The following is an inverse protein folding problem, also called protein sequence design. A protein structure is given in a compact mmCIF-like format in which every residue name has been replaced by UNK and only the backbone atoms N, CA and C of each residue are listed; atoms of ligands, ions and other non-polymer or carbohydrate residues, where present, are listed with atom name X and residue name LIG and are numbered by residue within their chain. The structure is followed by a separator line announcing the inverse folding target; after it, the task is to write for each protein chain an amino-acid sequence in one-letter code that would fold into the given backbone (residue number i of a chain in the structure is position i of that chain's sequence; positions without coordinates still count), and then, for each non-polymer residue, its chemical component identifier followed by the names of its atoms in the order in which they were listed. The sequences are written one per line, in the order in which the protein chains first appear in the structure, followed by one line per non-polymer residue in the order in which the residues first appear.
data_IF_098689071898
#
_entry.id   IF_098689071898
#
_cell.length_a   1.000
_cell.length_b   1.000
_cell.length_c   1.000
_cell.angle_alpha   90.00
_cell.angle_beta   90.00
_cell.angle_gamma   90.00
#
_symmetry.space_group_name_H-M   'P 1'
#
loop_
_entity.id
_entity.type
_entity.pdbx_description
1 polymer ?
#
# COMPACT_ATOMS: atom_id res chain seq x y z
N UNK A 1 88.68 37.59 -7.15
CA UNK A 1 87.94 36.42 -8.94
C UNK A 1 86.55 35.98 -8.48
N UNK A 2 86.10 36.43 -9.49
CA UNK A 2 84.76 36.08 -9.99
C UNK A 2 84.51 34.24 -10.26
N UNK A 3 83.28 33.54 -9.65
CA UNK A 3 82.53 32.46 -10.12
C UNK A 3 81.77 32.52 -9.17
N UNK A 4 80.16 32.77 -10.09
CA UNK A 4 79.24 32.61 -10.37
C UNK A 4 78.44 31.11 -10.00
N UNK A 5 76.76 31.44 -10.15
CA UNK A 5 75.62 30.65 -9.29
C UNK A 5 75.30 30.02 -9.75
N UNK A 6 75.18 28.48 -9.55
CA UNK A 6 74.04 27.56 -10.58
C UNK A 6 73.19 26.80 -9.13
N UNK A 7 72.27 26.77 -9.16
CA UNK A 7 70.98 26.03 -8.59
C UNK A 7 71.03 24.44 -8.70
N UNK A 8 71.09 24.11 -7.32
CA UNK A 8 70.62 22.91 -7.72
C UNK A 8 69.64 22.52 -6.14
N UNK A 9 68.51 22.35 -6.42
CA UNK A 9 66.84 22.23 -5.83
C UNK A 9 66.58 21.29 -6.31
N UNK A 10 67.48 20.07 -6.72
CA UNK A 10 67.08 18.77 -6.86
C UNK A 10 67.64 17.63 -6.41
N UNK A 11 67.60 17.43 -5.03
CA UNK A 11 68.58 16.44 -4.08
C UNK A 11 67.29 16.00 -3.03
N UNK A 12 65.66 16.24 -3.50
CA UNK A 12 64.83 15.75 -1.96
C UNK A 12 63.88 14.14 -2.62
N UNK A 13 64.57 13.44 -1.66
CA UNK A 13 64.31 11.58 -1.58
C UNK A 13 62.94 11.58 -1.89
N UNK A 14 62.30 11.03 -2.75
CA UNK A 14 60.76 10.73 -3.69
C UNK A 14 60.22 10.15 -2.63
N UNK A 15 60.15 9.87 -1.73
CA UNK A 15 59.12 8.88 -0.63
C UNK A 15 58.98 9.76 0.45
N UNK A 16 57.88 10.70 -0.21
CA UNK A 16 56.92 10.93 1.44
C UNK A 16 56.19 9.81 1.69
N UNK A 17 55.59 9.28 3.37
CA UNK A 17 55.47 8.53 3.33
C UNK A 17 53.73 9.02 3.33
N UNK A 18 52.75 7.57 2.91
CA UNK A 18 51.71 8.93 2.59
C UNK A 18 50.69 8.80 3.76
N UNK A 19 50.51 10.33 3.80
CA UNK A 19 49.86 11.69 5.09
C UNK A 19 48.64 10.50 5.21
N UNK A 20 48.00 10.17 6.45
CA UNK A 20 46.41 9.66 6.37
C UNK A 20 45.68 10.77 5.50
N UNK A 21 45.42 10.27 4.38
CA UNK A 21 44.03 10.94 3.94
C UNK A 21 42.98 10.48 4.64
N UNK A 22 41.90 11.12 5.01
CA UNK A 22 40.92 11.21 5.68
C UNK A 22 40.09 10.20 4.71
N UNK A 23 40.34 8.52 5.52
CA UNK A 23 39.75 7.53 4.79
C UNK A 23 38.09 8.12 4.38
N UNK A 24 37.49 8.42 3.13
CA UNK A 24 36.47 8.77 2.60
C UNK A 24 35.57 7.48 2.34
N UNK A 25 35.48 7.01 4.02
CA UNK A 25 34.53 6.02 4.28
C UNK A 25 33.80 5.61 5.21
N UNK A 26 33.19 6.63 5.73
CA UNK A 26 31.85 6.48 6.59
C UNK A 26 31.00 7.97 6.20
N UNK A 27 30.70 7.80 5.02
CA UNK A 27 29.16 8.79 4.57
C UNK A 27 28.03 8.02 4.27
N UNK A 28 28.34 6.73 4.25
CA UNK A 28 27.08 5.78 3.63
C UNK A 28 26.45 5.15 3.85
N UNK A 29 26.28 5.15 5.36
CA UNK A 29 25.94 4.28 6.91
C UNK A 29 24.87 5.23 7.72
N UNK A 30 24.19 6.16 6.92
CA UNK A 30 22.77 6.20 7.58
C UNK A 30 21.83 6.29 6.57
N UNK A 31 20.94 5.22 6.08
CA UNK A 31 19.70 5.00 6.06
C UNK A 31 19.17 5.27 6.81
N UNK A 32 18.59 6.49 7.29
CA UNK A 32 17.63 7.02 7.72
C UNK A 32 16.25 6.13 7.40
N UNK A 33 16.51 5.02 8.36
CA UNK A 33 15.18 4.21 8.12
C UNK A 33 14.11 5.05 8.69
N UNK A 34 13.27 5.23 7.86
CA UNK A 34 11.92 6.05 8.81
C UNK A 34 11.10 5.68 9.36
N UNK A 35 11.94 6.37 10.88
CA UNK A 35 11.44 6.12 11.97
C UNK A 35 10.05 5.36 12.37
N UNK A 36 9.81 4.50 13.10
CA UNK A 36 8.51 3.84 13.17
C UNK A 36 7.86 4.51 13.56
N UNK A 37 7.72 5.63 14.54
CA UNK A 37 7.00 6.70 15.39
C UNK A 37 6.57 7.39 14.09
N UNK A 38 6.97 7.83 12.59
CA UNK A 38 6.19 8.55 11.76
C UNK A 38 5.05 7.75 11.33
N UNK A 39 5.08 6.25 11.31
CA UNK A 39 4.39 5.68 10.81
C UNK A 39 2.87 5.65 12.04
N UNK A 40 3.21 5.15 13.07
CA UNK A 40 2.11 6.05 14.25
C UNK A 40 1.65 7.60 14.12
N UNK A 41 2.67 8.17 14.02
CA UNK A 41 1.87 9.44 14.18
C UNK A 41 1.25 9.95 12.66
N UNK A 42 1.15 9.31 11.57
CA UNK A 42 0.42 9.01 10.33
C UNK A 42 -0.88 8.65 10.22
N UNK A 43 -0.73 7.24 11.26
CA UNK A 43 -2.20 6.63 11.30
C UNK A 43 -2.90 7.27 12.68
N UNK A 44 -2.04 8.23 13.64
CA UNK A 44 -2.49 8.90 14.95
C UNK A 44 -3.30 10.44 14.05
N UNK A 45 -2.81 10.49 12.87
CA UNK A 45 -3.21 11.71 12.06
C UNK A 45 -4.85 11.55 11.66
N UNK A 46 -4.41 10.42 10.94
CA UNK A 46 -5.65 10.03 10.52
C UNK A 46 -6.68 9.65 10.62
N UNK A 47 -6.90 9.22 12.03
CA UNK A 47 -7.75 8.76 13.23
C UNK A 47 -8.02 10.10 13.80
N UNK A 48 -7.26 11.08 14.07
CA UNK A 48 -7.14 12.83 14.49
C UNK A 48 -8.19 13.66 13.43
N UNK A 49 -7.85 13.50 12.29
CA UNK A 49 -8.39 14.12 11.18
C UNK A 49 -9.98 13.73 11.01
N UNK A 50 -10.16 12.39 11.12
CA UNK A 50 -11.90 11.97 10.93
C UNK A 50 -12.19 12.75 12.02
N UNK A 51 -12.27 12.92 13.08
CA UNK A 51 -12.78 14.23 14.37
C UNK A 51 -13.14 15.48 14.09
N UNK A 52 -12.55 15.73 12.90
CA UNK A 52 -12.39 17.23 12.45
C UNK A 52 -13.05 17.47 11.29
N UNK A 53 -14.24 18.73 11.02
CA UNK A 53 -14.94 19.18 10.44
C UNK A 53 -14.18 19.50 9.20
N UNK A 54 -12.74 19.00 8.74
CA UNK A 54 -12.48 18.81 7.88
C UNK A 54 -11.42 18.32 7.20
N UNK A 55 -10.86 16.82 8.01
CA UNK A 55 -10.17 15.75 8.09
C UNK A 55 -10.63 14.50 7.08
N UNK A 56 -12.25 15.07 6.67
CA UNK A 56 -12.90 14.18 5.70
C UNK A 56 -12.71 14.76 3.77
N UNK A 57 -11.59 15.77 4.17
CA UNK A 57 -11.37 16.43 2.52
C UNK A 57 -10.37 16.16 2.63
N UNK A 58 -9.19 15.54 3.41
CA UNK A 58 -7.59 15.48 3.56
C UNK A 58 -7.71 13.91 3.61
N UNK A 59 -8.63 12.76 3.98
CA UNK A 59 -9.09 11.36 3.87
C UNK A 59 -9.65 10.74 2.82
N UNK A 60 -10.05 12.14 2.10
CA UNK A 60 -11.05 11.37 0.84
C UNK A 60 -10.23 11.09 -0.47
N UNK A 61 -8.90 11.27 -1.14
CA UNK A 61 -8.21 10.65 -1.98
C UNK A 61 -7.87 9.21 -1.09
N UNK A 62 -7.45 9.08 -0.12
CA UNK A 62 -7.04 7.38 0.57
C UNK A 62 -8.30 6.86 0.73
N UNK A 63 -9.89 7.61 0.86
CA UNK A 63 -10.79 7.03 0.90
C UNK A 63 -11.42 6.54 -0.58
N UNK A 64 -10.81 7.13 -1.33
CA UNK A 64 -11.48 6.59 -3.24
C UNK A 64 -10.57 5.49 -3.17
N UNK A 65 -9.14 5.61 -2.64
CA UNK A 65 -8.34 4.87 -3.33
C UNK A 65 -8.41 3.34 -2.31
N UNK A 66 -8.91 3.23 -1.27
CA UNK A 66 -9.56 2.44 -0.29
C UNK A 66 -10.41 1.38 -0.86
N UNK A 67 -11.42 2.50 -1.62
CA UNK A 67 -12.76 2.14 -2.00
C UNK A 67 -12.30 1.12 -3.08
N UNK A 68 -11.53 1.61 -4.23
CA UNK A 68 -11.10 0.96 -5.57
C UNK A 68 -10.47 -0.21 -4.83
N UNK A 69 -9.12 -0.51 -3.92
CA UNK A 69 -8.62 -1.57 -3.47
C UNK A 69 -9.72 -2.67 -2.85
N UNK A 70 -11.06 -2.36 -2.20
CA UNK A 70 -11.64 -3.14 -1.65
C UNK A 70 -12.62 -3.66 -3.08
N UNK A 71 -13.27 -2.87 -3.98
CA UNK A 71 -13.85 -3.33 -4.77
C UNK A 71 -13.01 -4.24 -6.32
N UNK A 72 -11.63 -3.66 -6.46
CA UNK A 72 -10.56 -4.37 -6.90
C UNK A 72 -10.20 -6.32 -6.41
N UNK A 73 -10.43 -5.79 -4.85
CA UNK A 73 -10.65 -7.36 -4.41
C UNK A 73 -11.50 -8.76 -4.91
N UNK A 74 -13.03 -7.86 -4.64
CA UNK A 74 -14.31 -8.52 -4.93
C UNK A 74 -13.54 -8.87 -6.66
N UNK A 75 -13.39 -7.97 -7.41
CA UNK A 75 -13.16 -8.13 -9.10
C UNK A 75 -12.08 -9.16 -9.43
N UNK A 76 -11.31 -9.35 -8.86
CA UNK A 76 -9.81 -10.03 -9.04
C UNK A 76 -10.39 -11.89 -8.81
N UNK A 77 -10.93 -11.24 -7.05
CA UNK A 77 -10.93 -12.94 -6.69
C UNK A 77 -12.26 -13.49 -7.47
N UNK A 78 -13.24 -12.68 -7.81
CA UNK A 78 -14.46 -13.21 -9.41
C UNK A 78 -13.54 -13.91 -10.22
N UNK A 79 -12.95 -13.32 -10.93
CA UNK A 79 -11.86 -13.62 -12.01
C UNK A 79 -11.25 -14.75 -11.63
N UNK A 80 -10.54 -15.24 -10.58
CA UNK A 80 -9.66 -16.36 -9.63
C UNK A 80 -10.59 -17.42 -9.41
N UNK A 81 -11.98 -16.88 -9.13
CA UNK A 81 -13.13 -18.06 -9.00
C UNK A 81 -13.89 -18.66 -10.58
N UNK A 82 -12.97 -18.41 -11.43
CA UNK A 82 -13.68 -18.51 -12.78
C UNK A 82 -15.06 -17.57 -13.12
N UNK A 83 -15.40 -16.81 -12.47
CA UNK A 83 -16.64 -15.83 -12.25
C UNK A 83 -15.75 -14.19 -14.15
N UNK A 84 -16.86 -13.81 -14.10
CA UNK A 84 -16.46 -12.74 -14.94
C UNK A 84 -16.65 -11.19 -14.08
N UNK A 85 -15.50 -10.45 -14.35
CA UNK A 85 -16.22 -9.03 -13.66
C UNK A 85 -16.15 -8.21 -14.51
N UNK A 86 -17.27 -7.74 -14.52
CA UNK A 86 -18.10 -7.03 -15.69
C UNK A 86 -17.78 -5.19 -15.74
N UNK A 87 -17.80 -4.76 -14.52
CA UNK A 87 -17.60 -3.55 -14.51
C UNK A 87 -17.31 -3.25 -12.88
N UNK A 88 -16.89 -1.80 -12.77
CA UNK A 88 -16.04 -1.23 -11.46
C UNK A 88 -17.13 0.27 -11.60
N UNK A 89 -17.76 0.25 -10.34
CA UNK A 89 -18.73 1.89 -9.89
C UNK A 89 -17.82 2.45 -8.92
N UNK A 90 -17.32 3.69 -9.21
CA UNK A 90 -16.86 4.18 -7.99
C UNK A 90 -17.65 5.90 -7.86
N UNK A 91 -18.54 6.20 -6.60
CA UNK A 91 -18.87 7.20 -6.36
C UNK A 91 -18.51 8.07 -5.82
N UNK A 92 -19.06 9.17 -5.87
CA UNK A 92 -18.59 11.22 -5.10
C UNK A 92 -18.41 10.90 -3.30
N UNK A 93 -20.18 10.08 -3.25
CA UNK A 93 -19.85 9.20 -1.47
C UNK A 93 -18.50 9.06 -0.98
N UNK A 94 -17.73 8.14 -2.09
CA UNK A 94 -16.31 7.20 -1.68
C UNK A 94 -17.28 5.98 -1.67
N UNK A 95 -18.48 5.42 -2.00
CA UNK A 95 -18.73 4.26 -2.32
C UNK A 95 -18.68 3.59 -3.40
N UNK A 96 -18.75 2.37 -3.58
CA UNK A 96 -18.40 1.52 -4.63
C UNK A 96 -19.48 0.16 -4.84
N UNK A 97 -19.07 0.07 -6.28
CA UNK A 97 -19.72 -1.59 -6.49
C UNK A 97 -18.57 -2.31 -7.52
N UNK A 98 -18.35 -3.16 -7.29
CA UNK A 98 -17.69 -4.34 -8.55
C UNK A 98 -19.07 -5.08 -8.93
N UNK A 99 -19.43 -4.74 -10.07
CA UNK A 99 -20.39 -6.13 -10.61
C UNK A 99 -19.85 -7.06 -11.21
N UNK A 100 -20.16 -8.20 -10.52
CA UNK A 100 -19.41 -9.65 -11.25
C UNK A 100 -20.79 -10.76 -11.58
N UNK A 101 -20.43 -11.34 -12.57
CA UNK A 101 -21.46 -12.42 -13.00
C UNK A 101 -20.71 -13.97 -13.08
N UNK A 102 -21.60 -15.06 -12.09
CA UNK A 102 -20.84 -16.43 -12.13
C UNK A 102 -21.36 -16.98 -13.08
N UNK A 103 -20.47 -18.17 -13.71
CA UNK A 103 -21.50 -19.05 -14.67
C UNK A 103 -22.41 -20.25 -13.76
N UNK A 104 -23.44 -20.23 -14.05
CA UNK A 104 -24.21 -21.63 -13.17
C UNK A 104 -23.11 -22.77 -12.80
N UNK A 105 -23.10 -23.19 -11.35
CA UNK A 105 -22.36 -24.61 -10.89
C UNK A 105 -22.41 -25.29 -10.00
N UNK A 106 -21.73 -25.80 -9.78
CA UNK A 106 -22.45 -26.89 -8.65
C UNK A 106 -23.10 -26.07 -7.15
N UNK A 107 -23.95 -26.45 -6.60
CA UNK A 107 -24.33 -25.30 -5.46
C UNK A 107 -23.57 -24.91 -4.60
N UNK A 108 -23.25 -26.31 -4.03
CA UNK A 108 -21.88 -25.61 -2.82
C UNK A 108 -20.45 -25.42 -3.02
N UNK A 109 -20.24 -25.69 -4.31
CA UNK A 109 -19.14 -24.60 -4.92
C UNK A 109 -19.18 -23.19 -5.26
N UNK A 110 -20.20 -22.86 -5.62
CA UNK A 110 -20.81 -21.68 -5.91
C UNK A 110 -20.98 -20.93 -4.34
N UNK A 111 -21.69 -21.50 -3.70
CA UNK A 111 -21.39 -20.56 -2.31
C UNK A 111 -20.09 -20.24 -1.69
N UNK A 112 -19.24 -21.08 -1.71
CA UNK A 112 -17.70 -20.67 -1.27
C UNK A 112 -17.29 -20.34 -2.26
N UNK A 113 -17.74 -19.82 -3.46
CA UNK A 113 -16.42 -19.17 -4.19
C UNK A 113 -17.49 -17.90 -3.71
N UNK A 114 -18.56 -17.63 -4.22
CA UNK A 114 -19.59 -16.24 -3.29
C UNK A 114 -19.35 -15.69 -1.81
N UNK A 115 -18.97 -16.68 -1.17
CA UNK A 115 -18.36 -16.30 -0.04
C UNK A 115 -17.21 -16.10 0.04
N UNK A 116 -15.87 -16.48 -0.75
CA UNK A 116 -14.55 -15.72 -1.15
C UNK A 116 -14.62 -14.61 -1.69
N UNK A 117 -15.24 -14.08 -2.68
CA UNK A 117 -15.77 -13.25 -3.40
C UNK A 117 -15.71 -11.89 -2.54
N UNK A 118 -17.34 -12.28 -1.46
CA UNK A 118 -17.23 -11.05 -0.78
C UNK A 118 -16.24 -10.82 0.55
N UNK A 119 -15.63 -12.20 0.88
CA UNK A 119 -14.68 -11.86 1.93
C UNK A 119 -13.22 -11.01 0.96
N UNK A 120 -13.04 -11.08 -0.47
CA UNK A 120 -11.82 -10.12 -1.19
C UNK A 120 -11.85 -9.01 -0.62
N UNK A 121 -13.34 -8.03 -0.69
CA UNK A 121 -13.44 -6.76 -0.90
C UNK A 121 -12.91 -6.22 0.57
N UNK A 122 -13.50 -6.42 1.67
CA UNK A 122 -13.01 -6.00 2.99
C UNK A 122 -11.82 -6.40 2.90
N UNK A 123 -11.09 -7.43 2.50
CA UNK A 123 -9.87 -7.90 3.01
C UNK A 123 -8.72 -7.03 1.45
N UNK A 124 -9.37 -6.44 0.77
CA UNK A 124 -8.42 -5.95 -0.25
C UNK A 124 -7.91 -5.06 0.43
N UNK A 125 -7.83 -4.06 0.94
CA UNK A 125 -7.11 -3.19 0.94
C UNK A 125 -6.27 -3.30 2.47
N UNK A 126 -6.52 -4.05 2.94
CA UNK A 126 -5.02 -4.74 4.31
C UNK A 126 -4.22 -5.47 3.80
N UNK A 127 -4.46 -6.55 2.82
CA UNK A 127 -3.59 -7.36 1.86
C UNK A 127 -2.82 -6.60 1.57
N UNK A 128 -3.48 -5.52 0.51
CA UNK A 128 -2.15 -4.16 -0.21
C UNK A 128 -1.65 -3.37 0.30
N UNK A 129 -1.96 -3.22 1.75
CA UNK A 129 -1.71 -2.30 2.62
C UNK A 129 -0.09 -2.53 3.09
N UNK A 130 -0.47 -3.67 3.46
CA UNK A 130 0.46 -4.99 3.87
C UNK A 130 1.85 -5.20 2.98
N UNK A 131 1.33 -5.31 1.67
CA UNK A 131 2.17 -5.73 1.02
C UNK A 131 3.09 -3.84 0.78
N UNK A 132 2.88 -3.24 0.52
CA UNK A 132 3.45 -1.59 0.14
C UNK A 132 4.12 -1.54 1.53
N UNK A 133 3.63 -2.04 2.90
CA UNK A 133 4.74 -1.57 4.09
C UNK A 133 5.65 -2.33 3.66
N UNK A 134 5.85 -3.65 3.53
CA UNK A 134 6.91 -4.53 3.46
C UNK A 134 7.62 -4.08 1.89
N UNK A 135 7.20 -3.54 0.89
CA UNK A 135 8.08 -3.13 0.05
C UNK A 135 8.91 -1.62 0.02
N UNK A 136 8.20 -1.20 1.10
CA UNK A 136 8.71 0.17 1.43
C UNK A 136 10.54 0.06 1.92
N UNK A 137 10.51 -1.37 2.57
CA UNK A 137 12.24 -1.33 2.84
C UNK A 137 13.17 -1.36 2.06
N UNK A 138 12.73 -1.32 0.59
CA UNK A 138 13.85 -1.21 -0.10
C UNK A 138 13.38 -0.16 -1.41
N UNK A 139 14.67 0.31 -1.22
CA UNK A 139 13.78 1.81 -2.88
C UNK A 139 13.45 0.83 -4.46
N UNK A 140 13.80 -0.70 -4.46
CA UNK A 140 13.45 -1.29 -5.87
C UNK A 140 12.19 -1.49 -5.42
N UNK A 141 11.66 -1.92 -4.60
CA UNK A 141 10.69 -2.46 -4.19
C UNK A 141 9.82 -1.58 -3.75
N UNK A 142 9.79 0.19 -3.15
CA UNK A 142 9.23 0.44 -3.23
C UNK A 142 8.60 1.34 -4.68
N UNK A 143 9.66 1.92 -5.30
CA UNK A 143 9.53 1.90 -6.99
C UNK A 143 8.52 1.27 -7.49
N UNK A 144 8.99 -0.09 -8.10
CA UNK A 144 8.14 -0.90 -8.56
C UNK A 144 6.59 -0.82 -8.40
N UNK A 145 6.43 -1.04 -6.99
CA UNK A 145 4.94 -0.73 -6.19
C UNK A 145 4.11 0.18 -6.90
N UNK A 146 5.26 1.68 -6.91
CA UNK A 146 4.54 2.28 -7.20
C UNK A 146 3.79 2.75 -8.90
N UNK A 147 5.10 2.22 -9.58
CA UNK A 147 4.49 2.16 -11.22
C UNK A 147 3.92 1.13 -11.18
N UNK A 148 3.69 0.02 -10.63
CA UNK A 148 2.91 -1.37 -10.58
C UNK A 148 1.32 -0.45 -10.20
N UNK A 149 1.31 -0.43 -8.94
CA UNK A 149 0.09 0.34 -8.88
C UNK A 149 -0.70 1.53 -9.31
N UNK A 150 0.03 2.58 -10.42
CA UNK A 150 0.02 3.62 -11.14
C UNK A 150 -0.85 2.84 -12.48
N UNK A 151 -0.16 1.99 -12.96
CA UNK A 151 -0.13 0.91 -13.86
C UNK A 151 -1.18 0.17 -13.71
N UNK A 152 -1.72 -0.28 -13.06
CA UNK A 152 -2.68 -0.97 -12.07
C UNK A 152 -4.51 -0.35 -12.43
N UNK A 153 -4.39 0.89 -11.66
CA UNK A 153 -4.81 1.82 -11.93
C UNK A 153 -5.26 2.69 -13.15
N UNK A 154 -4.53 2.63 -14.13
CA UNK A 154 -4.89 2.86 -15.55
C UNK A 154 -5.59 2.30 -16.20
N UNK A 155 -5.22 0.66 -16.15
CA UNK A 155 -5.76 -0.26 -16.75
C UNK A 155 -6.88 -1.33 -16.69
N UNK A 156 -7.06 -0.38 -14.96
CA UNK A 156 -8.59 -1.22 -14.18
C UNK A 156 -9.52 0.19 -14.97
N UNK A 157 -9.35 1.33 -14.89
CA UNK A 157 -10.07 2.07 -15.90
C UNK A 157 -10.46 1.94 -16.81
N UNK A 158 -9.64 1.87 -17.84
CA UNK A 158 -9.68 1.16 -19.19
C UNK A 158 -10.66 -0.09 -19.29
N UNK A 159 -10.29 -1.04 -18.43
CA UNK A 159 -11.28 -2.38 -18.70
C UNK A 159 -12.50 -2.59 -18.15
N UNK A 160 -12.34 -1.97 -16.61
CA UNK A 160 -13.66 -2.32 -15.70
C UNK A 160 -14.05 -0.78 -14.84
N UNK A 161 -13.44 0.46 -15.12
CA UNK A 161 -14.58 1.34 -14.51
C UNK A 161 -15.49 2.27 -15.58
N UNK A 162 -16.72 2.37 -14.94
CA UNK A 162 -17.63 2.82 -15.80
C UNK A 162 -18.35 3.90 -14.99
N UNK A 163 -18.06 4.58 -13.96
CA UNK A 163 -18.61 5.36 -13.72
C UNK A 163 -18.03 6.95 -13.74
N UNK A 164 -18.54 7.82 -13.97
CA UNK A 164 -18.40 9.22 -14.27
C UNK A 164 -17.22 9.26 -13.10
N UNK A 165 -17.20 9.35 -12.12
CA UNK A 165 -16.56 9.72 -11.04
C UNK A 165 -15.43 8.95 -11.21
N UNK A 166 -15.33 7.95 -11.30
CA UNK A 166 -14.11 6.45 -11.22
C UNK A 166 -13.34 7.28 -12.71
N UNK A 167 -14.28 7.31 -13.79
CA UNK A 167 -13.40 7.23 -15.11
C UNK A 167 -12.62 8.64 -15.05
N UNK A 168 -12.51 10.13 -13.82
CA UNK A 168 -11.27 10.78 -13.81
C UNK A 168 -10.80 11.23 -12.66
N UNK A 169 -11.23 10.34 -11.71
CA UNK A 169 -10.76 9.66 -10.26
C UNK A 169 -9.37 9.43 -10.29
N UNK A 170 -9.82 7.86 -10.51
CA UNK A 170 -8.69 6.52 -10.74
C UNK A 170 -7.53 6.92 -11.53
N UNK A 171 -7.63 7.38 -12.78
CA UNK A 171 -6.19 7.57 -13.79
C UNK A 171 -5.91 8.77 -13.24
N UNK A 172 -6.49 9.66 -12.45
CA UNK A 172 -5.96 11.05 -12.16
C UNK A 172 -4.54 10.45 -11.19
N UNK A 173 -5.51 9.37 -9.96
CA UNK A 173 -4.84 9.14 -9.19
C UNK A 173 -3.80 8.12 -9.41
N UNK A 174 -3.63 7.24 -10.49
CA UNK A 174 -3.02 6.37 -11.24
C UNK A 174 -1.86 7.50 -11.95
N UNK A 175 -2.15 8.53 -12.55
CA UNK A 175 -1.05 9.19 -13.08
C UNK A 175 -0.40 10.18 -11.95
N UNK A 176 -0.37 10.35 -10.79
CA UNK A 176 -0.23 11.08 -9.75
C UNK A 176 0.43 10.00 -9.25
N UNK A 177 0.63 8.94 -8.79
CA UNK A 177 1.19 7.70 -8.04
C UNK A 177 2.23 7.18 -9.19
N UNK A 178 2.41 7.11 -10.12
CA UNK A 178 3.00 7.13 -11.31
C UNK A 178 3.87 8.06 -11.68
N UNK A 179 3.81 9.07 -11.73
CA UNK A 179 4.84 10.35 -11.60
C UNK A 179 5.68 10.32 -10.35
N UNK A 180 5.34 10.33 -9.32
CA UNK A 180 6.32 9.73 -8.10
C UNK A 180 7.16 8.96 -8.40
N UNK A 181 6.46 7.79 -8.77
CA UNK A 181 7.86 6.71 -8.68
C UNK A 181 8.43 7.03 -9.86
N UNK A 182 7.96 7.46 -11.01
CA UNK A 182 8.85 8.26 -12.25
C UNK A 182 10.02 9.25 -11.84
N UNK A 183 9.59 10.80 -10.90
CA UNK A 183 10.12 11.54 -11.01
C UNK A 183 10.48 12.14 -9.67
N UNK A 184 9.93 11.29 -8.52
CA UNK A 184 10.40 11.71 -7.14
C UNK A 184 11.65 11.03 -6.58
N UNK A 185 12.00 11.92 -6.05
CA UNK A 185 13.75 11.14 -4.93
C UNK A 185 13.49 9.90 -4.16
N UNK A 186 14.02 9.06 -4.19
CA UNK A 186 14.37 7.73 -3.01
C UNK A 186 13.29 7.97 -2.16
N UNK A 187 13.61 8.76 -1.36
CA UNK A 187 13.19 9.01 -0.21
C UNK A 187 11.40 9.31 0.27
N UNK A 188 10.95 10.03 -1.31
CA UNK A 188 9.61 10.44 -1.32
C UNK A 188 8.95 9.19 -1.78
N UNK A 189 9.55 8.38 -2.50
CA UNK A 189 9.16 6.98 -3.17
C UNK A 189 9.03 5.66 -1.76
N UNK A 190 9.68 5.56 -0.84
CA UNK A 190 9.40 5.23 0.45
C UNK A 190 8.59 5.30 0.80
N UNK A 191 8.60 6.68 1.71
CA UNK A 191 7.93 7.43 1.98
C UNK A 191 6.19 7.53 1.42
N UNK A 192 5.76 8.01 0.20
CA UNK A 192 4.37 7.32 -0.36
C UNK A 192 4.31 6.09 -0.06
N UNK A 193 4.82 5.17 -0.58
CA UNK A 193 4.03 3.39 -0.97
C UNK A 193 3.92 3.47 0.69
N UNK A 194 4.74 3.71 1.70
CA UNK A 194 4.83 3.63 3.00
C UNK A 194 3.48 3.72 3.87
N UNK A 195 3.60 5.56 3.22
CA UNK A 195 1.96 6.03 3.77
C UNK A 195 0.64 5.52 2.85
N UNK A 196 0.42 5.47 1.64
CA UNK A 196 -0.34 4.57 1.21
C UNK A 196 -0.81 3.84 1.65
N UNK A 197 0.56 2.36 2.02
CA UNK A 197 0.03 1.02 2.97
C UNK A 197 -0.70 1.40 4.37
N UNK A 198 -0.02 1.93 5.16
CA UNK A 198 -0.83 2.39 6.53
C UNK A 198 -2.28 2.64 6.18
N UNK A 199 -2.47 3.78 5.25
CA UNK A 199 -3.55 4.22 5.35
C UNK A 199 -4.75 3.21 4.21
N UNK A 200 -4.18 2.49 3.47
CA UNK A 200 -5.13 1.32 3.35
C UNK A 200 -5.28 0.21 4.50
N UNK A 201 -4.53 -0.06 4.61
CA UNK A 201 -4.83 -1.14 6.50
C UNK A 201 -5.49 0.25 7.24
N UNK A 202 -5.58 1.10 7.26
CA UNK A 202 -6.50 1.88 8.73
C UNK A 202 -7.91 2.25 7.92
N UNK A 203 -8.05 2.23 6.56
CA UNK A 203 -9.03 2.52 6.24
C UNK A 203 -9.92 1.38 6.34
N UNK A 204 -9.98 -0.04 6.62
CA UNK A 204 -10.58 -0.95 6.61
C UNK A 204 -11.52 -0.33 8.17
N UNK A 205 -10.59 0.42 8.86
CA UNK A 205 -11.30 0.26 10.25
C UNK A 205 -11.81 1.75 10.34
N UNK A 206 -11.63 2.22 9.29
CA UNK A 206 -13.22 3.17 9.05
C UNK A 206 -14.71 2.86 8.35
N UNK A 207 -14.60 1.70 7.78
CA UNK A 207 -15.55 1.20 7.75
C UNK A 207 -15.74 0.07 8.47
N UNK A 208 -15.28 0.03 9.77
CA UNK A 208 -15.91 -1.19 10.59
C UNK A 208 -17.49 -0.96 10.99
N UNK A 209 -18.32 -0.09 10.75
CA UNK A 209 -19.31 0.18 10.92
C UNK A 209 -20.31 -1.18 9.65
N UNK A 210 -19.44 -0.96 8.81
CA UNK A 210 -20.50 -1.25 7.43
C UNK A 210 -20.29 -2.99 7.83
N UNK A 211 -18.80 -3.56 8.30
CA UNK A 211 -18.75 -4.87 8.36
C UNK A 211 -19.30 -5.76 9.38
N UNK A 212 -20.40 -4.60 10.30
CA UNK A 212 -21.08 -4.90 11.32
C UNK A 212 -22.89 -4.58 11.38
N UNK A 213 -23.04 -4.07 10.06
CA UNK A 213 -24.02 -3.68 9.29
C UNK A 213 -24.65 -4.88 8.33
N UNK A 214 -26.20 -5.03 8.66
CA UNK A 214 -26.65 -6.21 7.63
C UNK A 214 -26.73 -5.78 6.08
N UNK A 215 -26.96 -4.69 5.54
CA UNK A 215 -27.43 -4.33 4.33
C UNK A 215 -26.53 -2.39 4.62
N UNK A 216 -26.10 -2.04 3.49
CA UNK A 216 -25.67 -0.42 3.42
C UNK A 216 -26.18 -0.21 2.02
N UNK A 217 -26.37 1.21 2.01
CA UNK A 217 -26.66 2.13 1.07
C UNK A 217 -25.67 2.72 0.25
N UNK A 218 -25.23 2.03 -1.27
CA UNK A 218 -24.29 2.11 -2.20
C UNK A 218 -25.56 2.67 -3.49
N UNK A 219 -24.49 3.52 -3.89
CA UNK A 219 -25.30 4.61 -5.36
C UNK A 219 -26.92 4.59 -4.86
N UNK A 220 -27.20 4.72 -3.86
CA UNK A 220 -28.38 5.04 -3.41
C UNK A 220 -29.24 3.61 -3.44
N UNK A 221 -28.52 2.57 -3.85
CA UNK A 221 -29.27 1.42 -3.87
C UNK A 221 -29.17 0.56 -1.98
N UNK A 222 -30.17 -0.46 -1.92
CA UNK A 222 -29.93 -0.91 -0.81
C UNK A 222 -28.92 -2.18 -1.16
N UNK A 223 -28.19 -2.72 -0.45
CA UNK A 223 -27.27 -3.74 -0.96
C UNK A 223 -26.70 -3.91 0.13
N UNK A 224 -26.60 -6.00 -0.09
CA UNK A 224 -25.75 -6.48 1.23
C UNK A 224 -24.50 -6.18 1.52
N UNK A 225 -24.21 -6.16 3.16
CA UNK A 225 -22.76 -5.81 3.22
C UNK A 225 -22.41 -7.53 2.97
N UNK A 226 -21.12 -7.16 2.69
CA UNK A 226 -20.59 -7.92 2.38
C UNK A 226 -19.99 -9.53 3.63
N UNK A 227 -20.07 -9.04 4.94
CA UNK A 227 -20.27 -10.03 5.89
C UNK A 227 -21.63 -10.82 5.93
N UNK A 228 -22.57 -10.22 5.30
CA UNK A 228 -23.67 -10.55 5.03
C UNK A 228 -23.63 -11.77 3.92
N UNK A 229 -23.11 -10.84 2.84
CA UNK A 229 -23.03 -11.96 1.88
C UNK A 229 -22.11 -13.21 1.79
N UNK A 230 -21.59 -12.90 2.97
CA UNK A 230 -20.58 -14.29 3.29
C UNK A 230 -21.67 -14.97 4.47
N UNK A 231 -22.56 -14.41 5.23
CA UNK A 231 -23.27 -15.73 6.38
C UNK A 231 -24.51 -15.92 5.37
N UNK A 232 -24.98 -15.51 4.32
CA UNK A 232 -25.41 -16.48 3.40
C UNK A 232 -25.24 -17.38 2.79
N UNK A 233 -24.17 -17.44 2.44
CA UNK A 233 -23.48 -17.80 1.89
C UNK A 233 -22.81 -19.47 2.34
N UNK A 234 -22.21 -19.07 4.38
CA UNK A 234 -21.69 -19.70 5.02
C UNK A 234 -22.77 -20.23 6.40
N UNK A 235 -22.37 -20.99 7.25
CA UNK A 235 -22.73 -21.00 8.16
C UNK A 235 -22.94 -20.19 9.39
N UNK A 236 -22.05 -19.42 9.50
CA UNK A 236 -21.85 -18.43 10.78
C UNK A 236 -22.87 -16.68 10.64
N UNK A 237 -23.08 -16.29 11.88
CA UNK A 237 -24.25 -14.87 11.50
C UNK A 237 -22.57 -14.24 10.76
N UNK A 238 -23.24 -12.87 10.23
CA UNK A 238 -22.33 -11.61 9.49
C UNK A 238 -21.46 -10.94 10.39
N UNK A 239 -21.69 -10.98 11.67
CA UNK A 239 -20.91 -10.01 12.72
C UNK A 239 -19.46 -11.20 13.20
N UNK A 240 -19.82 -12.54 13.02
CA UNK A 240 -18.93 -13.72 13.00
C UNK A 240 -17.85 -13.29 12.05
N UNK A 241 -17.96 -13.16 10.65
CA UNK A 241 -17.35 -12.91 9.92
C UNK A 241 -16.51 -11.17 9.61
N UNK A 242 -17.67 -10.49 9.94
CA UNK A 242 -16.93 -8.92 10.19
C UNK A 242 -15.77 -9.06 10.89
N UNK A 243 -15.94 -9.81 12.56
CA UNK A 243 -15.28 -9.81 13.63
C UNK A 243 -13.45 -10.58 12.98
N UNK A 244 -13.97 -11.71 11.97
CA UNK A 244 -13.07 -12.31 11.29
C UNK A 244 -11.95 -11.74 10.45
N UNK A 245 -12.79 -10.73 10.02
CA UNK A 245 -12.16 -9.66 8.61
C UNK A 245 -11.08 -8.81 9.97
N UNK A 246 -12.05 -8.32 11.01
CA UNK A 246 -11.40 -7.13 11.06
C UNK A 246 -9.88 -7.62 12.15
N UNK A 247 -9.87 -8.79 12.67
CA UNK A 247 -9.05 -9.26 13.41
C UNK A 247 -7.80 -9.55 12.45
N UNK A 248 -8.20 -10.16 11.15
CA UNK A 248 -7.14 -10.34 9.90
C UNK A 248 -6.21 -9.05 9.63
N UNK A 249 -7.31 -8.06 9.27
CA UNK A 249 -6.50 -6.53 9.34
C UNK A 249 -5.16 -5.87 10.22
N UNK A 250 -6.46 -6.02 11.25
CA UNK A 250 -5.18 -6.03 12.52
C UNK A 250 -4.10 -6.90 12.25
N UNK A 251 -3.96 -7.88 12.17
CA UNK A 251 -2.60 -9.16 12.18
C UNK A 251 -1.77 -8.68 10.86
N UNK A 252 -2.39 -8.05 9.64
CA UNK A 252 -1.69 -7.32 8.66
C UNK A 252 -1.25 -6.28 8.82
N UNK A 253 -1.85 -5.36 9.60
CA UNK A 253 -0.98 -4.66 9.65
C UNK A 253 -0.11 -4.85 11.05
N UNK A 254 -0.05 -4.85 12.01
CA UNK A 254 1.06 -4.80 12.91
C UNK A 254 2.03 -6.24 12.57
N UNK A 255 1.45 -7.39 11.73
CA UNK A 255 2.60 -8.32 10.92
C UNK A 255 3.35 -7.88 10.09
N UNK A 256 2.85 -6.74 9.35
CA UNK A 256 3.38 -6.29 8.11
C UNK A 256 4.61 -5.14 9.18
N UNK A 257 4.30 -4.59 9.78
CA UNK A 257 5.07 -3.51 10.46
C UNK A 257 5.93 -4.46 11.38
N UNK A 258 5.80 -5.33 12.37
CA UNK A 258 7.02 -5.50 12.90
C UNK A 258 7.92 -6.58 11.83
N UNK A 259 7.56 -7.00 10.66
CA UNK A 259 8.17 -7.85 9.70
C UNK A 259 9.08 -6.48 9.33
N UNK A 260 8.45 -4.99 8.81
CA UNK A 260 9.19 -4.00 8.57
C UNK A 260 10.41 -3.91 9.11
N UNK A 261 10.17 -4.03 10.74
CA UNK A 261 11.44 -2.71 11.43
C UNK A 261 11.79 -3.79 12.56
N UNK A 262 11.37 -5.30 12.18
CA UNK A 262 12.71 -6.02 12.99
C UNK A 262 14.08 -5.96 12.59
N UNK A 263 14.45 -5.87 14.09
CA UNK A 263 15.81 -5.62 14.07
C UNK A 263 16.84 -6.71 13.05
N UNK A 264 17.80 -6.26 12.13
CA UNK A 264 18.20 -7.77 11.50
C UNK A 264 19.59 -7.74 12.63
N UNK A 265 19.20 -9.32 13.48
CA UNK A 265 20.39 -9.67 14.09
C UNK A 265 21.30 -9.80 12.86
N UNK A 266 22.92 -9.26 13.81
CA UNK A 266 23.75 -9.23 12.31
C UNK A 266 24.36 -11.02 13.13
N UNK A 267 24.92 -11.19 11.80
CA UNK A 267 25.29 -12.42 11.80
C UNK A 267 26.48 -12.05 12.83
N UNK A 268 27.15 -12.77 13.48
CA UNK A 268 28.50 -12.73 14.56
C UNK A 268 29.46 -13.00 13.61
N UNK A 269 30.36 -12.62 13.37
CA UNK A 269 31.46 -13.12 12.30
C UNK A 269 32.00 -14.62 12.72
N UNK A 270 32.07 -15.46 11.95
CA UNK A 270 32.54 -16.64 12.26
C UNK A 270 34.14 -16.41 12.63
N UNK A 271 34.30 -16.68 14.16
CA UNK A 271 35.37 -16.80 14.94
C UNK A 271 36.37 -18.01 14.03
N UNK A 272 37.00 -17.31 13.21
CA UNK A 272 38.87 -18.02 12.81
C UNK A 272 39.62 -18.76 13.54
#
# INVERSE_FOLDING_TARGET
MSRSWDNDINSLPSTLPPAFAPSATATDEVSDHIQPIWLVLAGMVTIAAWQLPFGNYIAYPFTILATWFHEMGHGLMALLMGAQFDRLLIYPDGSGVAYHTSPAGDFLLGRIKDALVAAAGPMGPPIAGAAFILASRRFKTAHISLLLLGAAMLLATLIWVRSLFGFISIPLMGLLIMAIGLRAPRWTQEFTIQLLGVQACISTFHQLDYLFMSQGIIGGQVMLSDSSQIAQNLLLPYWFWGALMAIGSVVLLLGSLYLAYRPTRLKAPASI
#
